data_IF_549751521584
#
_entry.id   IF_549751521584
#
_cell.length_a   1.000
_cell.length_b   1.000
_cell.length_c   1.000
_cell.angle_alpha   90.00
_cell.angle_beta   90.00
_cell.angle_gamma   90.00
#
_symmetry.space_group_name_H-M   'P 1'
#
loop_
_entity.id
_entity.type
_entity.pdbx_description
1 polymer ?
#
# COMPACT_ATOMS: atom_id res chain seq x y z
N UNK A 1 21.52 86.22 -50.62
CA UNK A 1 22.75 85.57 -51.40
C UNK A 1 22.82 84.57 -50.47
N UNK A 2 22.11 83.59 -51.16
CA UNK A 2 22.55 82.22 -52.33
C UNK A 2 23.56 81.32 -51.38
N UNK A 3 23.53 80.14 -51.44
CA UNK A 3 22.75 79.30 -52.12
C UNK A 3 22.33 77.91 -51.20
N UNK A 4 21.22 76.99 -50.72
CA UNK A 4 21.20 76.23 -51.90
C UNK A 4 22.10 74.87 -52.15
N UNK A 5 21.95 73.95 -51.47
CA UNK A 5 22.13 72.71 -52.40
C UNK A 5 21.13 71.46 -51.39
N UNK A 6 20.55 71.18 -52.52
CA UNK A 6 19.30 69.72 -52.12
C UNK A 6 20.00 68.67 -52.61
N UNK A 7 20.11 67.58 -51.16
CA UNK A 7 20.13 65.99 -51.93
C UNK A 7 19.03 65.41 -51.24
N UNK A 8 18.31 65.03 -52.33
CA UNK A 8 17.00 64.10 -51.89
C UNK A 8 17.91 62.98 -52.28
N UNK A 9 17.41 61.59 -51.66
CA UNK A 9 17.60 60.53 -51.99
C UNK A 9 17.14 59.47 -51.26
N UNK A 10 15.93 59.30 -51.51
CA UNK A 10 14.67 57.79 -51.48
C UNK A 10 14.99 56.87 -50.04
N UNK A 11 13.72 56.86 -49.44
CA UNK A 11 13.23 55.44 -49.37
C UNK A 11 13.38 54.71 -50.02
N UNK A 12 14.06 53.39 -49.54
CA UNK A 12 14.05 52.48 -49.99
C UNK A 12 13.91 51.36 -48.81
N UNK A 13 12.59 50.64 -48.35
CA UNK A 13 11.98 49.13 -47.62
C UNK A 13 12.78 48.41 -48.50
N UNK A 14 13.22 47.95 -47.66
CA UNK A 14 14.24 46.34 -48.47
C UNK A 14 13.78 45.45 -47.62
N UNK A 15 12.93 44.77 -47.81
CA UNK A 15 12.66 43.09 -48.09
C UNK A 15 12.97 42.38 -48.03
N UNK A 16 13.50 41.36 -46.51
CA UNK A 16 13.91 40.11 -46.87
C UNK A 16 15.16 39.33 -47.71
N UNK A 17 16.43 39.87 -47.26
CA UNK A 17 17.34 38.87 -47.04
C UNK A 17 17.57 37.69 -46.71
N UNK A 18 16.67 37.02 -47.25
CA UNK A 18 17.38 35.04 -46.76
C UNK A 18 18.45 35.28 -47.26
N UNK A 19 19.57 35.50 -46.00
CA UNK A 19 20.52 34.66 -46.10
C UNK A 19 20.60 33.15 -45.86
N UNK A 20 20.17 32.47 -46.58
CA UNK A 20 20.48 30.90 -46.10
C UNK A 20 21.54 30.57 -45.47
N UNK A 21 21.74 30.29 -43.75
CA UNK A 21 21.76 29.65 -43.09
C UNK A 21 22.72 28.18 -43.34
N UNK A 22 24.05 28.41 -43.39
CA UNK A 22 24.99 27.30 -44.25
C UNK A 22 24.54 26.20 -43.29
N UNK A 23 25.00 25.20 -43.67
CA UNK A 23 24.46 23.44 -43.15
C UNK A 23 25.28 23.42 -41.40
N UNK A 24 26.29 24.13 -41.67
CA UNK A 24 27.19 23.93 -40.59
C UNK A 24 26.60 24.70 -39.21
N UNK A 25 26.04 26.19 -39.74
CA UNK A 25 25.55 27.22 -38.62
C UNK A 25 24.02 26.20 -38.04
N UNK A 26 23.40 25.87 -39.58
CA UNK A 26 22.32 25.35 -38.62
C UNK A 26 22.82 24.29 -37.87
N UNK A 27 23.54 23.47 -37.74
CA UNK A 27 23.68 22.08 -36.72
C UNK A 27 24.06 23.01 -35.75
N UNK A 28 25.18 23.82 -35.61
CA UNK A 28 25.43 24.53 -35.03
C UNK A 28 24.96 25.00 -34.18
N UNK A 29 23.11 25.61 -34.35
CA UNK A 29 22.45 26.42 -33.76
C UNK A 29 21.80 25.04 -33.23
N UNK A 30 21.47 23.86 -33.77
CA UNK A 30 20.76 22.86 -33.51
C UNK A 30 21.34 22.27 -32.43
N UNK A 31 22.53 22.29 -32.09
CA UNK A 31 23.51 21.93 -30.94
C UNK A 31 23.16 22.75 -29.97
N UNK A 32 23.60 23.92 -30.19
CA UNK A 32 22.87 25.08 -28.86
C UNK A 32 21.87 25.50 -28.44
N UNK A 33 20.57 24.71 -29.10
CA UNK A 33 19.14 24.68 -29.14
C UNK A 33 18.86 23.67 -28.44
N UNK A 34 19.45 22.37 -28.47
CA UNK A 34 19.67 21.16 -27.28
C UNK A 34 20.48 21.29 -25.93
N UNK A 35 21.41 22.33 -26.19
CA UNK A 35 21.91 22.29 -24.86
C UNK A 35 21.04 23.35 -24.19
N UNK A 36 20.33 24.14 -24.49
CA UNK A 36 19.65 25.50 -24.07
C UNK A 36 18.52 24.76 -23.33
N UNK A 37 17.70 23.44 -24.45
CA UNK A 37 16.86 22.53 -23.69
C UNK A 37 16.91 22.10 -22.44
N UNK A 38 18.22 21.40 -22.50
CA UNK A 38 18.99 20.69 -21.51
C UNK A 38 18.98 21.43 -19.88
N UNK A 39 19.67 22.72 -20.25
CA UNK A 39 19.90 23.45 -19.37
C UNK A 39 18.16 23.65 -19.06
N UNK A 40 17.13 23.94 -19.59
CA UNK A 40 15.92 24.74 -19.25
C UNK A 40 14.93 23.31 -18.75
N UNK A 41 15.40 21.57 -18.82
CA UNK A 41 14.76 20.88 -17.97
C UNK A 41 15.43 20.41 -16.32
N UNK A 42 17.11 20.83 -16.54
CA UNK A 42 17.06 20.82 -15.11
C UNK A 42 16.82 21.96 -14.38
N UNK A 43 16.41 23.25 -14.98
CA UNK A 43 15.83 24.32 -13.80
C UNK A 43 14.26 23.76 -13.53
N UNK A 44 13.36 23.53 -14.46
CA UNK A 44 12.14 22.92 -14.30
C UNK A 44 12.28 22.00 -13.45
N UNK A 45 12.73 20.73 -13.42
CA UNK A 45 13.35 19.70 -12.69
C UNK A 45 13.21 19.98 -10.79
N UNK A 46 13.97 20.72 -10.81
CA UNK A 46 14.98 21.17 -9.62
C UNK A 46 13.52 22.46 -9.26
N UNK A 47 12.53 23.34 -9.96
CA UNK A 47 11.78 23.75 -9.56
C UNK A 47 10.42 22.67 -9.07
N UNK A 48 10.25 22.34 -9.42
CA UNK A 48 9.28 21.01 -9.72
C UNK A 48 9.19 20.29 -7.82
N UNK A 49 10.74 20.06 -7.45
CA UNK A 49 11.27 19.71 -6.23
C UNK A 49 10.82 20.49 -5.10
N UNK A 50 10.42 21.43 -5.17
CA UNK A 50 9.91 22.61 -3.90
C UNK A 50 8.77 22.36 -3.94
N UNK A 51 8.22 22.41 -2.85
CA UNK A 51 7.20 22.11 -1.82
C UNK A 51 6.18 20.88 -1.38
N UNK A 52 5.01 20.77 -1.27
CA UNK A 52 4.86 19.60 -0.34
C UNK A 52 4.72 18.17 -1.07
N UNK A 53 4.80 16.93 0.05
CA UNK A 53 4.54 15.60 -0.76
C UNK A 53 3.61 15.30 -1.55
N UNK A 54 2.48 16.16 -1.66
CA UNK A 54 1.43 15.98 -2.78
C UNK A 54 1.38 17.14 -3.98
N UNK A 55 1.91 18.04 -3.99
CA UNK A 55 2.52 19.17 -4.79
C UNK A 55 3.51 18.52 -5.35
N UNK A 56 4.92 18.17 -5.40
CA UNK A 56 5.84 17.62 -5.79
C UNK A 56 5.29 16.86 -6.89
N UNK A 57 4.57 15.22 -6.48
CA UNK A 57 4.29 14.39 -7.37
C UNK A 57 3.18 15.39 -8.60
N UNK A 58 2.25 16.03 -8.08
CA UNK A 58 1.79 16.10 -9.36
C UNK A 58 2.44 17.76 -10.16
N UNK A 59 3.69 18.27 -9.32
CA UNK A 59 4.37 19.14 -10.33
C UNK A 59 5.23 18.53 -11.54
N UNK A 60 5.70 17.39 -10.35
CA UNK A 60 6.86 16.14 -11.19
C UNK A 60 6.33 15.86 -12.51
N UNK A 61 5.18 15.29 -12.53
CA UNK A 61 4.18 14.58 -13.65
C UNK A 61 3.82 15.45 -14.63
N UNK A 62 3.73 17.16 -14.08
CA UNK A 62 3.17 18.00 -15.39
C UNK A 62 4.60 18.77 -16.16
N UNK A 63 5.81 18.78 -15.71
CA UNK A 63 7.03 18.99 -15.78
C UNK A 63 7.74 17.92 -16.84
N UNK A 64 7.32 16.50 -16.59
CA UNK A 64 8.25 15.41 -17.50
C UNK A 64 7.12 15.48 -18.65
N UNK A 65 5.65 15.91 -18.51
CA UNK A 65 5.26 15.72 -19.53
C UNK A 65 5.87 16.91 -20.60
N UNK A 66 5.61 18.00 -20.12
CA UNK A 66 6.34 19.19 -20.51
C UNK A 66 7.50 19.11 -21.62
N UNK A 67 8.30 18.59 -20.53
CA UNK A 67 9.83 18.54 -21.24
C UNK A 67 9.58 17.45 -22.40
N UNK A 68 8.99 16.44 -22.21
CA UNK A 68 9.02 15.30 -23.52
C UNK A 68 8.29 16.22 -24.74
N UNK A 69 7.44 16.91 -24.28
CA UNK A 69 6.38 17.76 -25.14
C UNK A 69 7.56 18.53 -26.42
N UNK A 70 8.22 19.46 -25.29
CA UNK A 70 9.33 20.65 -25.81
C UNK A 70 10.59 20.18 -26.72
N UNK A 71 10.40 18.84 -26.13
CA UNK A 71 11.94 17.86 -26.95
C UNK A 71 11.18 17.20 -28.09
N UNK A 72 10.24 16.82 -28.12
CA UNK A 72 9.30 16.38 -29.70
C UNK A 72 9.51 16.97 -30.09
N UNK A 73 8.88 18.74 -29.94
CA UNK A 73 8.66 19.69 -31.04
C UNK A 73 9.95 20.06 -31.71
N UNK A 74 10.98 20.11 -30.70
CA UNK A 74 12.41 20.64 -31.34
C UNK A 74 12.93 19.78 -31.96
N UNK A 75 13.00 18.35 -31.64
CA UNK A 75 13.39 17.44 -32.75
C UNK A 75 12.79 17.28 -34.09
N UNK A 76 11.41 17.39 -33.93
CA UNK A 76 10.21 17.54 -35.44
C UNK A 76 10.64 18.92 -36.09
N UNK A 77 10.89 20.02 -35.27
CA UNK A 77 11.53 21.10 -36.04
C UNK A 77 12.98 20.95 -37.07
N UNK A 78 14.01 20.44 -36.25
CA UNK A 78 15.22 19.81 -36.61
C UNK A 78 15.10 18.84 -38.03
N UNK A 79 14.57 17.81 -37.79
CA UNK A 79 14.34 17.03 -39.02
C UNK A 79 13.49 17.75 -40.29
N UNK A 80 12.08 18.94 -39.87
CA UNK A 80 12.04 19.33 -40.96
C UNK A 80 12.91 20.66 -41.92
N UNK A 81 14.02 21.23 -40.57
CA UNK A 81 14.39 22.04 -41.50
C UNK A 81 15.44 20.83 -42.35
N UNK A 82 15.93 20.02 -41.38
CA UNK A 82 17.14 18.75 -42.57
C UNK A 82 16.47 18.56 -43.77
N UNK A 83 14.67 17.73 -43.70
CA UNK A 83 14.39 17.70 -44.85
C UNK A 83 14.39 18.74 -45.74
N UNK A 84 13.76 20.16 -45.49
CA UNK A 84 14.16 20.99 -46.28
C UNK A 84 15.01 21.54 -47.09
N UNK A 85 16.15 21.26 -46.69
CA UNK A 85 17.26 21.16 -46.89
C UNK A 85 17.89 20.13 -48.25
N UNK A 86 16.98 19.28 -48.46
CA UNK A 86 16.71 18.03 -49.41
C UNK A 86 17.95 16.84 -48.92
N UNK A 87 17.95 17.09 -47.69
CA UNK A 87 18.71 15.52 -47.18
C UNK A 87 17.34 14.62 -46.73
N UNK A 88 17.39 13.93 -47.39
CA UNK A 88 16.79 12.43 -46.92
C UNK A 88 17.69 11.89 -46.35
N UNK A 89 17.26 10.61 -45.27
CA UNK A 89 18.34 9.75 -44.68
C UNK A 89 18.89 8.96 -45.83
N UNK A 90 19.84 9.18 -46.64
CA UNK A 90 19.91 8.56 -47.66
C UNK A 90 21.78 8.63 -47.76
N UNK A 91 22.13 7.89 -47.13
CA UNK A 91 23.97 8.20 -47.35
C UNK A 91 24.53 7.34 -45.88
N UNK A 92 24.12 6.06 -44.98
CA UNK A 92 24.50 5.55 -43.98
C UNK A 92 25.87 5.41 -43.52
N UNK A 93 26.41 5.63 -43.86
CA UNK A 93 27.76 6.10 -43.71
C UNK A 93 29.23 7.27 -43.42
N UNK A 94 28.07 8.17 -43.54
CA UNK A 94 28.49 9.35 -43.32
C UNK A 94 27.68 9.58 -41.95
N UNK A 95 26.73 9.68 -41.56
CA UNK A 95 25.91 9.65 -40.30
C UNK A 95 26.74 9.04 -39.23
N UNK A 96 26.88 7.21 -39.85
CA UNK A 96 28.19 6.74 -38.38
C UNK A 96 29.36 7.36 -38.24
N UNK A 97 29.64 8.54 -39.02
CA UNK A 97 31.26 9.30 -39.08
C UNK A 97 30.82 9.90 -37.99
N UNK A 98 29.79 10.84 -38.50
CA UNK A 98 29.42 12.47 -37.87
C UNK A 98 28.81 11.62 -36.36
N UNK A 99 28.08 10.86 -36.32
CA UNK A 99 27.43 10.24 -34.72
C UNK A 99 29.12 9.62 -33.48
N UNK A 100 29.63 8.88 -34.42
CA UNK A 100 31.42 8.60 -34.11
C UNK A 100 32.05 9.92 -33.23
N UNK A 101 32.00 11.00 -34.28
CA UNK A 101 32.66 12.19 -34.10
C UNK A 101 31.99 13.11 -32.84
N UNK A 102 30.59 12.91 -32.59
CA UNK A 102 29.60 13.21 -31.61
C UNK A 102 29.50 12.25 -30.25
N UNK A 103 29.67 11.32 -30.28
CA UNK A 103 30.12 10.58 -29.26
C UNK A 103 31.79 10.41 -29.02
N UNK A 104 32.61 11.18 -29.23
CA UNK A 104 34.09 11.40 -29.15
C UNK A 104 33.94 13.07 -28.33
N UNK A 105 33.44 13.99 -28.80
CA UNK A 105 33.13 14.89 -28.35
C UNK A 105 32.49 15.09 -27.17
N UNK A 106 31.44 13.91 -27.21
CA UNK A 106 30.59 13.93 -25.84
C UNK A 106 31.27 13.04 -24.80
N UNK A 107 32.41 12.84 -25.01
CA UNK A 107 33.75 12.18 -24.07
C UNK A 107 33.21 9.84 -23.71
N UNK A 108 32.27 9.80 -24.87
CA UNK A 108 32.19 8.51 -24.92
C UNK A 108 33.02 7.64 -25.82
N UNK A 109 34.04 6.85 -25.07
CA UNK A 109 35.11 5.95 -25.05
C UNK A 109 34.46 4.77 -26.27
N UNK A 110 34.80 5.01 -27.83
CA UNK A 110 34.39 3.81 -28.48
C UNK A 110 35.77 2.99 -28.89
N UNK A 111 35.75 2.38 -27.70
CA UNK A 111 36.62 1.36 -28.60
C UNK A 111 36.34 -0.46 -28.89
N UNK A 112 36.46 -0.87 -30.44
CA UNK A 112 36.12 -2.14 -30.45
C UNK A 112 36.94 -3.33 -30.45
N UNK A 113 36.89 -3.74 -29.48
CA UNK A 113 37.54 -5.04 -29.15
C UNK A 113 36.55 -5.76 -28.39
N UNK A 114 36.42 -7.39 -28.50
CA UNK A 114 35.59 -7.98 -27.56
C UNK A 114 36.42 -8.72 -26.39
N UNK A 115 36.78 -7.59 -25.67
CA UNK A 115 37.18 -7.85 -24.48
C UNK A 115 36.88 -7.77 -23.30
N UNK A 116 36.20 -8.50 -22.60
CA UNK A 116 35.76 -9.09 -21.33
C UNK A 116 35.82 -7.70 -20.44
N UNK A 117 35.13 -6.86 -20.55
CA UNK A 117 35.37 -5.53 -19.67
C UNK A 117 34.64 -5.47 -18.26
N UNK A 118 35.88 -5.89 -17.72
CA UNK A 118 36.18 -5.76 -15.74
C UNK A 118 35.14 -4.83 -15.64
N UNK A 119 33.73 -4.76 -14.91
CA UNK A 119 33.15 -3.84 -14.21
C UNK A 119 34.04 -2.72 -13.95
N UNK A 120 33.62 -1.60 -14.20
CA UNK A 120 34.31 -0.18 -13.67
C UNK A 120 34.28 -0.41 -12.23
N UNK A 121 35.01 0.57 -11.39
CA UNK A 121 35.51 0.65 -10.17
C UNK A 121 33.59 1.21 -9.85
N UNK A 122 33.35 2.14 -9.86
CA UNK A 122 31.62 2.72 -10.19
C UNK A 122 30.58 1.46 -10.11
N UNK A 123 31.00 0.85 -10.83
CA UNK A 123 29.79 -0.43 -11.40
C UNK A 123 29.96 -1.02 -10.05
N UNK A 124 31.40 -1.85 -9.62
CA UNK A 124 31.70 -2.49 -8.61
C UNK A 124 30.97 -1.89 -6.94
N UNK A 125 31.15 -0.50 -7.04
CA UNK A 125 30.82 0.37 -5.64
C UNK A 125 29.09 0.25 -5.77
N UNK A 126 28.48 0.56 -6.95
CA UNK A 126 27.28 0.29 -6.62
C UNK A 126 26.38 -0.98 -6.50
N UNK A 127 27.35 -1.92 -7.30
CA UNK A 127 26.70 -3.26 -7.27
C UNK A 127 26.99 -3.87 -5.57
N UNK A 128 28.42 -3.91 -4.86
CA UNK A 128 28.46 -3.64 -3.41
C UNK A 128 27.01 -3.21 -2.55
N UNK A 129 26.92 -1.91 -2.89
CA UNK A 129 25.86 -1.24 -2.08
C UNK A 129 24.72 -1.56 -2.22
N UNK A 130 24.13 -2.04 -3.65
CA UNK A 130 23.19 -2.89 -3.74
C UNK A 130 22.78 -4.04 -2.98
N UNK A 131 24.08 -4.95 -3.23
CA UNK A 131 24.11 -5.97 -2.56
C UNK A 131 23.84 -5.72 -0.57
N UNK A 132 24.76 -4.98 -0.28
CA UNK A 132 24.64 -4.48 1.20
C UNK A 132 22.92 -4.19 1.29
N UNK A 133 22.43 -3.03 0.64
CA UNK A 133 21.05 -2.48 0.63
C UNK A 133 20.34 -4.12 1.02
N UNK A 134 20.49 -4.98 -0.30
CA UNK A 134 19.22 -6.13 -0.28
C UNK A 134 19.66 -6.98 1.15
N UNK A 135 20.88 -7.68 1.45
CA UNK A 135 20.99 -8.02 2.48
C UNK A 135 21.13 -7.49 3.82
N UNK A 136 20.76 -6.59 3.82
CA UNK A 136 20.06 -5.38 5.15
C UNK A 136 18.52 -5.43 4.96
N UNK A 137 17.48 -5.45 3.80
CA UNK A 137 16.74 -5.75 3.49
C UNK A 137 16.33 -7.31 3.86
N UNK A 138 16.77 -8.09 3.60
CA UNK A 138 16.45 -9.69 3.81
C UNK A 138 17.23 -9.96 5.34
N UNK A 139 17.43 -9.12 5.75
CA UNK A 139 17.44 -8.85 7.72
C UNK A 139 16.87 -8.67 7.93
N UNK A 140 15.99 -7.69 7.33
CA UNK A 140 14.51 -6.75 8.35
C UNK A 140 13.77 -7.62 8.03
N UNK A 141 13.62 -8.62 6.55
CA UNK A 141 12.71 -9.38 6.40
C UNK A 141 12.56 -10.84 7.08
N UNK A 142 13.49 -11.25 7.20
CA UNK A 142 13.74 -12.30 8.23
C UNK A 142 13.60 -11.52 9.94
N UNK A 143 13.34 -10.91 10.29
CA UNK A 143 13.46 -10.39 12.11
C UNK A 143 11.85 -10.38 11.42
N UNK A 144 11.33 -9.46 10.44
CA UNK A 144 9.98 -9.50 10.73
C UNK A 144 8.98 -10.46 10.32
N UNK A 145 9.44 -11.66 10.13
CA UNK A 145 8.97 -12.92 9.85
C UNK A 145 9.07 -13.92 11.33
N UNK A 146 10.15 -13.11 12.01
CA UNK A 146 10.36 -14.42 13.07
C UNK A 146 9.79 -13.98 14.22
N UNK A 147 9.29 -12.42 14.38
CA UNK A 147 7.83 -12.19 15.18
C UNK A 147 6.57 -12.69 14.86
N UNK A 148 6.90 -14.09 15.87
CA UNK A 148 5.64 -14.92 16.19
C UNK A 148 4.69 -13.62 16.74
N UNK A 149 3.51 -13.27 16.31
CA UNK A 149 2.65 -12.55 17.03
C UNK A 149 1.94 -13.52 18.20
N UNK A 150 1.95 -12.62 19.49
CA UNK A 150 1.28 -13.21 20.36
C UNK A 150 0.07 -13.75 20.12
N UNK A 151 -0.89 -12.87 19.15
CA UNK A 151 -2.43 -13.62 18.79
C UNK A 151 -2.11 -14.99 18.26
N UNK A 152 -1.61 -15.08 17.37
CA UNK A 152 -1.30 -16.97 16.74
C UNK A 152 -0.72 -17.87 18.38
N UNK A 153 0.38 -17.47 19.06
CA UNK A 153 0.49 -17.58 19.94
C UNK A 153 -0.95 -18.29 20.98
N UNK A 154 -1.53 -17.64 21.37
CA UNK A 154 -2.69 -17.88 21.89
C UNK A 154 -3.68 -18.64 21.81
N UNK A 155 -4.08 -18.46 20.08
CA UNK A 155 -4.90 -19.23 19.43
C UNK A 155 -4.33 -20.76 19.02
N UNK A 156 -3.11 -20.83 18.88
CA UNK A 156 -2.74 -22.33 18.97
C UNK A 156 -2.77 -22.59 20.19
N UNK A 157 -2.75 -22.22 21.19
CA UNK A 157 -2.49 -22.69 22.59
C UNK A 157 -4.05 -23.21 23.04
N UNK A 158 -4.71 -22.59 22.66
CA UNK A 158 -6.62 -22.32 22.88
C UNK A 158 -6.90 -23.42 21.94
N UNK A 159 -6.60 -23.83 20.69
CA UNK A 159 -7.01 -24.78 19.48
C UNK A 159 -6.46 -26.25 19.95
N UNK A 160 -5.09 -26.17 20.71
CA UNK A 160 -4.52 -27.39 21.09
C UNK A 160 -5.38 -27.89 22.71
N UNK A 161 -6.05 -27.28 23.24
CA UNK A 161 -7.03 -27.20 24.43
C UNK A 161 -8.27 -27.81 24.01
N UNK A 162 -8.80 -27.20 23.24
CA UNK A 162 -10.49 -27.19 22.51
C UNK A 162 -10.33 -28.74 21.71
N UNK A 163 -9.53 -29.00 20.58
CA UNK A 163 -9.40 -30.24 19.84
C UNK A 163 -9.82 -31.90 20.75
N UNK A 164 -9.18 -31.38 21.87
CA UNK A 164 -9.03 -33.36 22.40
C UNK A 164 -10.92 -33.16 23.13
N UNK A 165 -11.30 -31.88 23.42
CA UNK A 165 -12.87 -31.81 23.79
C UNK A 165 -14.04 -32.01 22.78
N UNK A 166 -13.29 -32.02 21.27
CA UNK A 166 -14.27 -31.95 20.31
C UNK A 166 -14.72 -30.28 19.61
N UNK A 167 -14.17 -29.51 20.61
CA UNK A 167 -14.79 -28.05 20.35
C UNK A 167 -13.80 -27.21 19.71
N UNK A 168 -14.22 -26.28 19.24
CA UNK A 168 -14.28 -25.42 18.03
C UNK A 168 -14.19 -23.57 18.35
N UNK A 169 -13.90 -22.55 17.81
CA UNK A 169 -14.08 -21.46 18.31
C UNK A 169 -15.04 -20.68 16.93
N UNK A 170 -15.78 -19.93 17.59
CA UNK A 170 -16.70 -19.33 17.11
C UNK A 170 -16.76 -17.85 16.59
N UNK A 171 -15.75 -17.16 15.82
CA UNK A 171 -15.58 -16.12 15.70
C UNK A 171 -16.50 -14.99 15.82
N UNK A 172 -16.71 -14.03 16.48
CA UNK A 172 -17.34 -12.89 16.97
C UNK A 172 -16.98 -11.64 16.83
N UNK A 173 -17.73 -10.48 16.21
CA UNK A 173 -17.15 -9.44 15.68
C UNK A 173 -16.31 -8.90 16.91
N UNK A 174 -15.23 -8.07 16.40
CA UNK A 174 -14.14 -7.86 17.68
C UNK A 174 -14.61 -5.91 17.72
N UNK A 175 -15.80 -6.13 18.21
CA UNK A 175 -16.60 -4.67 19.31
C UNK A 175 -16.37 -4.81 20.65
N UNK A 176 -16.51 -3.40 20.97
CA UNK A 176 -16.75 -3.41 22.35
C UNK A 176 -17.92 -3.95 23.35
N UNK A 177 -19.20 -4.95 22.02
CA UNK A 177 -19.96 -5.68 22.85
C UNK A 177 -19.84 -7.14 22.50
N UNK A 178 -18.58 -7.49 22.00
CA UNK A 178 -17.87 -9.18 21.98
C UNK A 178 -18.60 -10.29 22.97
N UNK A 179 -18.85 -9.74 24.56
CA UNK A 179 -18.73 -10.61 25.42
C UNK A 179 -20.31 -11.08 25.21
N UNK A 180 -21.30 -10.04 25.03
CA UNK A 180 -22.73 -10.15 25.03
C UNK A 180 -22.67 -10.84 23.25
N UNK A 181 -22.05 -10.56 22.06
CA UNK A 181 -22.50 -11.16 21.03
C UNK A 181 -22.51 -12.74 21.31
N UNK A 182 -21.25 -13.24 21.84
CA UNK A 182 -21.02 -15.11 22.23
C UNK A 182 -21.75 -15.16 23.36
N UNK A 183 -22.34 -14.36 24.19
CA UNK A 183 -23.50 -15.27 24.89
C UNK A 183 -24.64 -15.51 23.91
N UNK A 184 -25.04 -14.79 23.18
CA UNK A 184 -25.95 -14.36 22.74
C UNK A 184 -25.75 -15.61 21.62
N UNK A 185 -25.35 -16.06 20.88
CA UNK A 185 -24.66 -16.89 19.93
C UNK A 185 -24.60 -18.35 20.51
N UNK A 186 -24.34 -18.57 21.89
CA UNK A 186 -24.76 -19.76 22.46
C UNK A 186 -25.87 -20.05 22.82
N UNK A 187 -26.57 -18.50 23.68
CA UNK A 187 -28.25 -18.97 23.95
C UNK A 187 -28.67 -19.58 22.42
N UNK A 188 -28.67 -19.05 21.23
CA UNK A 188 -29.14 -19.49 20.17
C UNK A 188 -29.48 -20.90 19.89
N UNK A 189 -28.11 -21.12 19.73
CA UNK A 189 -27.56 -22.69 20.26
C UNK A 189 -27.98 -23.62 21.02
N UNK A 190 -28.57 -23.33 21.93
CA UNK A 190 -29.05 -23.96 23.17
C UNK A 190 -30.25 -24.01 22.63
N UNK A 191 -31.19 -22.94 22.49
CA UNK A 191 -32.64 -22.63 22.12
C UNK A 191 -32.93 -23.70 20.81
N UNK A 192 -31.83 -24.19 19.52
CA UNK A 192 -31.92 -24.27 18.76
C UNK A 192 -32.42 -26.12 18.84
N UNK A 193 -32.03 -26.64 19.64
CA UNK A 193 -31.98 -28.48 19.63
C UNK A 193 -32.87 -28.85 20.05
N UNK A 194 -34.16 -28.27 20.41
CA UNK A 194 -35.52 -28.53 20.85
C UNK A 194 -36.61 -27.93 20.14
N UNK A 195 -37.20 -28.52 19.30
CA UNK A 195 -39.11 -28.11 18.48
C UNK A 195 -39.43 -29.31 18.96
N UNK A 196 -40.07 -28.79 20.67
CA UNK A 196 -41.41 -29.76 20.67
C UNK A 196 -41.88 -28.81 21.80
N UNK A 197 -42.97 -28.88 21.10
CA UNK A 197 -44.55 -28.09 21.40
C UNK A 197 -44.50 -27.81 23.01
N UNK A 198 -45.10 -26.18 23.19
CA UNK A 198 -45.77 -26.27 24.29
C UNK A 198 -45.14 -25.36 25.24
N UNK A 199 -45.91 -24.09 25.26
CA UNK A 199 -46.06 -23.17 26.51
C UNK A 199 -45.21 -22.56 27.62
N UNK A 200 -44.69 -21.13 26.71
CA UNK A 200 -44.76 -20.38 28.15
C UNK A 200 -43.31 -20.35 28.44
N UNK A 201 -42.14 -20.19 27.61
CA UNK A 201 -40.97 -19.43 27.93
C UNK A 201 -41.00 -18.33 26.59
N UNK A 202 -41.36 -17.39 27.31
CA UNK A 202 -41.36 -15.61 26.10
C UNK A 202 -39.58 -15.76 26.10
N UNK A 203 -39.04 -16.10 24.91
CA UNK A 203 -37.63 -16.70 24.62
C UNK A 203 -36.47 -15.67 25.55
N UNK A 204 -35.70 -16.64 26.24
CA UNK A 204 -34.42 -16.35 26.90
C UNK A 204 -33.33 -15.76 26.04
N UNK A 205 -33.35 -15.83 24.73
CA UNK A 205 -32.70 -14.98 24.05
C UNK A 205 -33.54 -13.73 23.21
N UNK A 206 -34.52 -14.01 23.11
CA UNK A 206 -34.98 -12.53 23.19
C UNK A 206 -34.81 -11.36 24.73
N UNK A 207 -35.02 -11.96 25.46
CA UNK A 207 -35.01 -11.33 26.89
C UNK A 207 -33.32 -10.56 26.69
N UNK A 208 -32.65 -11.54 26.63
CA UNK A 208 -30.98 -11.44 26.60
C UNK A 208 -31.18 -10.22 25.10
N UNK A 209 -31.41 -10.20 24.25
CA UNK A 209 -31.41 -9.87 23.22
C UNK A 209 -32.01 -8.02 23.05
N UNK A 210 -32.84 -7.97 24.07
CA UNK A 210 -33.53 -6.70 24.56
C UNK A 210 -32.36 -5.73 25.60
N UNK A 211 -31.44 -6.81 26.47
CA UNK A 211 -30.70 -6.54 27.34
C UNK A 211 -29.62 -6.00 26.47
N UNK A 212 -28.75 -6.68 25.78
CA UNK A 212 -27.69 -6.41 24.35
C UNK A 212 -28.28 -4.91 24.05
N UNK A 213 -29.57 -4.51 23.90
CA UNK A 213 -30.34 -3.46 23.48
C UNK A 213 -29.70 -2.33 24.03
N UNK A 214 -30.15 -2.40 25.49
CA UNK A 214 -30.10 -1.71 26.52
C UNK A 214 -28.44 -1.13 26.62
N UNK A 215 -28.09 -2.42 26.85
CA UNK A 215 -26.12 -2.20 27.06
C UNK A 215 -25.40 -1.28 25.89
N UNK A 216 -26.09 -1.70 24.67
CA UNK A 216 -25.51 -1.14 23.62
C UNK A 216 -25.48 0.35 23.70
N UNK A 217 -26.36 0.81 24.57
CA UNK A 217 -26.34 2.72 24.76
C UNK A 217 -25.14 3.23 25.14
N UNK A 218 -24.56 2.04 25.64
CA UNK A 218 -23.81 2.64 27.30
C UNK A 218 -22.32 2.03 26.41
N UNK A 219 -21.32 3.06 27.02
CA UNK A 219 -20.11 2.61 26.95
C UNK A 219 -19.16 1.87 27.45
N UNK A 220 -19.85 0.51 28.21
CA UNK A 220 -19.44 -0.33 29.46
C UNK A 220 -19.12 -1.26 28.26
N UNK A 221 -17.93 -1.97 28.88
CA UNK A 221 -17.65 -3.12 28.12
C UNK A 221 -17.14 -4.08 29.08
N UNK A 222 -17.65 -5.36 28.39
CA UNK A 222 -18.02 -6.51 29.42
C UNK A 222 -16.83 -7.05 30.30
N UNK A 223 -16.93 -7.63 30.99
CA UNK A 223 -15.89 -8.23 31.46
C UNK A 223 -16.38 -9.46 32.59
N UNK A 224 -15.74 -10.08 33.74
CA UNK A 224 -15.60 -10.88 34.35
C UNK A 224 -16.89 -10.72 35.05
N UNK A 225 -16.92 -9.26 36.03
CA UNK A 225 -18.21 -8.73 36.82
C UNK A 225 -19.56 -9.18 36.19
N UNK A 226 -19.64 -8.66 34.77
CA UNK A 226 -21.09 -9.04 33.71
C UNK A 226 -21.23 -10.53 33.96
N UNK A 227 -20.06 -11.37 33.04
CA UNK A 227 -19.73 -12.78 33.19
C UNK A 227 -20.33 -13.47 34.41
N UNK A 228 -20.06 -12.70 35.62
CA UNK A 228 -20.89 -13.40 37.09
C UNK A 228 -22.18 -12.75 37.12
N UNK A 229 -22.46 -11.44 37.10
CA UNK A 229 -24.21 -11.23 36.55
C UNK A 229 -24.94 -12.22 36.24
N UNK A 230 -24.56 -12.31 34.42
CA UNK A 230 -25.20 -12.82 33.87
C UNK A 230 -25.77 -14.70 34.01
N UNK A 231 -24.45 -15.17 34.72
CA UNK A 231 -24.41 -16.63 35.19
C UNK A 231 -25.75 -17.01 35.72
N UNK A 232 -25.39 -15.60 37.22
CA UNK A 232 -26.84 -15.61 37.47
C UNK A 232 -28.49 -15.48 37.55
N UNK A 233 -28.67 -14.53 36.11
CA UNK A 233 -29.79 -13.83 35.99
C UNK A 233 -30.40 -14.66 34.98
N UNK A 234 -28.91 -15.33 33.76
CA UNK A 234 -29.79 -16.87 33.06
C UNK A 234 -29.46 -18.04 33.72
N UNK A 235 -29.28 -18.51 35.10
CA UNK A 235 -29.39 -19.63 35.76
C UNK A 235 -28.80 -20.90 34.78
N UNK A 236 -27.34 -20.06 33.93
CA UNK A 236 -26.54 -21.53 33.36
C UNK A 236 -25.24 -21.18 33.73
N UNK A 237 -24.73 -22.83 33.61
CA UNK A 237 -23.45 -22.85 33.89
C UNK A 237 -22.49 -21.81 33.05
N UNK A 238 -21.65 -21.38 32.99
CA UNK A 238 -20.80 -20.53 31.89
C UNK A 238 -18.96 -21.34 32.24
N UNK A 239 -18.36 -21.90 31.08
CA UNK A 239 -16.55 -22.35 30.78
C UNK A 239 -16.52 -21.07 29.93
N UNK A 240 -15.35 -20.26 30.12
CA UNK A 240 -14.22 -19.49 29.73
C UNK A 240 -12.96 -20.35 29.57
N UNK A 241 -12.77 -20.26 28.12
CA UNK A 241 -11.76 -21.03 27.81
C UNK A 241 -10.52 -19.82 27.54
N UNK A 242 -9.18 -20.34 27.82
CA UNK A 242 -8.22 -19.67 27.59
C UNK A 242 -6.72 -20.22 27.26
N UNK A 243 -6.01 -19.46 26.13
CA UNK A 243 -4.29 -20.40 26.02
C UNK A 243 -3.68 -19.61 26.84
N UNK A 244 -3.62 -18.81 27.46
CA UNK A 244 -2.54 -17.98 28.46
C UNK A 244 -2.54 -18.56 30.12
N UNK A 245 -4.19 -18.28 30.35
CA UNK A 245 -4.61 -17.92 31.48
C UNK A 245 -5.27 -19.79 32.21
N UNK A 246 -5.51 -19.71 32.80
CA UNK A 246 -6.28 -20.93 33.27
C UNK A 246 -7.88 -20.36 33.22
N UNK A 247 -8.52 -21.60 32.52
CA UNK A 247 -10.28 -21.59 32.58
C UNK A 247 -11.21 -20.88 33.52
N UNK A 248 -12.06 -20.09 33.44
CA UNK A 248 -12.77 -19.84 34.55
C UNK A 248 -14.19 -20.77 34.27
N UNK A 249 -14.63 -21.36 35.43
CA UNK A 249 -15.75 -22.07 35.65
C UNK A 249 -16.48 -21.43 36.60
N UNK A 250 -17.84 -20.79 35.86
CA UNK A 250 -19.09 -19.76 37.07
C UNK A 250 -20.34 -20.68 36.75
N UNK A 251 -20.56 -20.37 38.05
CA UNK A 251 -22.25 -20.98 37.89
C UNK A 251 -22.19 -22.54 37.83
N UNK A 252 -21.78 -22.87 39.03
CA UNK A 252 -21.56 -24.66 39.05
C UNK A 252 -22.80 -25.16 39.90
N UNK A 253 -24.06 -24.35 40.71
CA UNK A 253 -24.72 -24.66 40.79
C UNK A 253 -25.91 -24.63 39.68
N UNK A 254 -25.65 -24.62 38.55
CA UNK A 254 -26.60 -24.77 37.58
C UNK A 254 -26.49 -25.36 36.30
N UNK A 255 -25.26 -26.39 36.59
CA UNK A 255 -24.65 -27.49 36.16
C UNK A 255 -25.84 -28.60 35.96
N UNK A 256 -26.06 -28.68 34.59
CA UNK A 256 -27.13 -29.83 34.56
C UNK A 256 -26.64 -31.54 34.87
N UNK A 257 -27.05 -31.93 36.15
CA UNK A 257 -26.84 -33.12 37.01
C UNK A 257 -26.62 -34.51 35.78
N UNK A 258 -25.41 -34.87 34.93
CA UNK A 258 -25.05 -35.68 34.24
C UNK A 258 -26.11 -36.99 34.56
N UNK A 259 -26.83 -37.31 35.80
CA UNK A 259 -27.82 -38.69 36.25
C UNK A 259 -29.05 -38.87 35.12
N UNK A 260 -29.59 -37.74 34.03
CA UNK A 260 -30.55 -37.60 33.25
C UNK A 260 -29.88 -38.16 32.11
N UNK A 261 -30.33 -39.45 30.84
CA UNK A 261 -29.80 -39.59 30.10
C UNK A 261 -30.25 -38.61 28.75
N UNK A 262 -30.60 -38.26 29.33
CA UNK A 262 -30.75 -36.54 27.91
C UNK A 262 -29.71 -35.40 28.24
N UNK A 263 -28.50 -35.48 28.16
CA UNK A 263 -27.66 -34.86 28.25
C UNK A 263 -27.23 -33.94 27.22
N UNK A 264 -28.18 -33.13 26.83
CA UNK A 264 -27.95 -31.60 26.39
C UNK A 264 -27.13 -30.49 27.54
N UNK A 265 -25.74 -30.87 27.20
CA UNK A 265 -24.90 -29.98 28.26
C UNK A 265 -25.12 -28.55 27.74
N UNK A 266 -25.84 -28.02 28.77
CA UNK A 266 -26.86 -26.49 28.44
C UNK A 266 -25.63 -25.58 28.86
N UNK A 267 -24.49 -26.26 29.60
CA UNK A 267 -22.96 -24.59 29.74
C UNK A 267 -23.14 -24.07 28.75
N UNK A 268 -22.99 -22.48 29.19
CA UNK A 268 -22.42 -21.44 27.56
C UNK A 268 -21.34 -22.18 27.71
N UNK A 269 -20.48 -21.61 26.37
CA UNK A 269 -19.18 -22.13 26.60
C UNK A 269 -18.20 -20.83 25.70
N UNK A 270 -17.64 -19.96 26.19
CA UNK A 270 -16.69 -19.09 25.48
C UNK A 270 -15.53 -19.07 25.47
N UNK A 271 -14.53 -18.68 24.74
CA UNK A 271 -13.46 -17.99 24.36
C UNK A 271 -12.91 -16.82 24.94
N UNK A 272 -11.79 -16.80 25.58
CA UNK A 272 -11.13 -15.31 26.16
C UNK A 272 -9.60 -15.48 25.71
N UNK A 273 -9.64 -14.33 24.80
CA UNK A 273 -8.63 -14.08 24.24
C UNK A 273 -7.80 -12.56 24.47
N UNK A 274 -6.39 -12.33 24.80
CA UNK A 274 -5.86 -10.87 25.39
C UNK A 274 -5.28 -10.20 24.73
N UNK A 275 -5.12 -10.76 23.45
CA UNK A 275 -4.25 -10.50 22.10
C UNK A 275 -4.16 -10.77 20.69
N UNK A 276 -6.01 -10.92 20.79
CA UNK A 276 -6.69 -11.05 19.79
C UNK A 276 -7.23 -9.81 18.44
N UNK A 277 -7.41 -8.81 19.50
CA UNK A 277 -7.10 -7.11 18.44
C UNK A 277 -6.45 -6.31 19.06
N UNK A 278 -5.87 -5.44 18.69
CA UNK A 278 -4.84 -4.07 18.99
C UNK A 278 -6.03 -3.64 20.10
N UNK A 279 -6.97 -3.59 20.44
CA UNK A 279 -7.84 -3.27 21.85
C UNK A 279 -7.53 -4.05 22.71
N UNK A 280 -7.21 -4.90 22.53
CA UNK A 280 -7.35 -5.69 24.26
C UNK A 280 -7.86 -7.05 24.06
N UNK A 281 -8.63 -7.52 25.61
CA UNK A 281 -9.98 -8.31 25.48
C UNK A 281 -10.69 -8.64 24.48
N UNK A 282 -10.83 -9.54 24.39
CA UNK A 282 -12.11 -10.00 23.28
C UNK A 282 -12.58 -11.99 23.91
N UNK A 283 -14.05 -11.47 23.57
CA UNK A 283 -14.49 -12.95 23.42
C UNK A 283 -14.90 -13.12 22.42
N UNK A 284 -15.00 -14.83 22.24
CA UNK A 284 -15.40 -15.90 20.97
C UNK A 284 -16.65 -16.33 21.86
N UNK A 285 -17.77 -16.82 20.89
CA UNK A 285 -18.42 -18.18 21.22
C UNK A 285 -17.41 -19.42 20.98
N UNK A 286 -17.54 -20.66 21.65
CA UNK A 286 -17.00 -22.02 21.27
C UNK A 286 -18.35 -23.52 21.17
N UNK A 287 -17.99 -23.72 20.35
CA UNK A 287 -19.27 -24.82 19.91
C UNK A 287 -18.33 -26.27 19.52
N UNK A 288 -19.46 -27.43 19.54
CA UNK A 288 -19.08 -28.06 19.14
C UNK A 288 -18.89 -28.82 18.00
N UNK A 289 -17.51 -29.62 17.39
CA UNK A 289 -17.57 -29.68 16.31
C UNK A 289 -18.34 -31.24 15.75
#
# INVERSE_FOLDING_TARGET
MEDAQEVSETMSDKSSENTQETRDEMLSRHRKEISKLQDKEIEMKKAAAKGSKAEQKAKKKQVEEEISRLSAKLKEKHAQELASLGYSTSNGTQKAKLDNLVKAIAGVSVTSQPDQAKPSKSSKRREKRAQQDAAREQRIQEEQSNLVSDRMIENEKLEKKLEPLGLTINEIKPDGHCLYRAIQDQLAHLSGENPVDGDSEDSLAERFENYCKEVESTAAWGGQLELGALTHCLKKHIMIYSGSFPDVEMGKEYKSDSSSTDSSDSSIMLSYHKHAFGLGEHYNSVVRI
#
